data_IF_883624603521
#
_entry.id   IF_883624603521
#
_cell.length_a   1.000
_cell.length_b   1.000
_cell.length_c   1.000
_cell.angle_alpha   90.00
_cell.angle_beta   90.00
_cell.angle_gamma   90.00
#
_symmetry.space_group_name_H-M   'P 1'
#
loop_
_entity.id
_entity.type
_entity.pdbx_description
1 polymer ?
#
# COMPACT_ATOMS: atom_id res chain seq x y z
N UNK A 1 -13.48 -13.56 -9.28
CA UNK A 1 -12.22 -12.79 -9.36
C UNK A 1 -11.08 -13.41 -10.22
N UNK A 2 -10.74 -13.00 -11.20
CA UNK A 2 -9.45 -14.00 -11.52
C UNK A 2 -8.25 -14.03 -10.02
N UNK A 3 -7.50 -14.26 -10.07
CA UNK A 3 -5.91 -14.52 -9.64
C UNK A 3 -4.96 -13.32 -10.41
N UNK A 4 -4.51 -12.35 -9.40
CA UNK A 4 -3.42 -11.67 -10.09
C UNK A 4 -1.82 -12.75 -10.37
N UNK A 5 -1.03 -12.10 -11.23
CA UNK A 5 0.04 -12.61 -11.46
C UNK A 5 1.59 -11.71 -10.93
N UNK A 6 2.44 -12.45 -10.90
CA UNK A 6 4.02 -11.02 -10.81
C UNK A 6 4.12 -10.38 -11.71
N UNK A 7 3.75 -10.42 -13.28
CA UNK A 7 3.75 -9.37 -13.96
C UNK A 7 3.43 -8.56 -13.66
N UNK A 8 2.18 -8.76 -13.92
CA UNK A 8 0.86 -7.37 -13.20
C UNK A 8 1.48 -6.69 -12.11
N UNK A 9 1.99 -7.42 -11.16
CA UNK A 9 2.62 -6.82 -9.79
C UNK A 9 3.50 -5.77 -9.92
N UNK A 10 5.05 -6.45 -11.07
CA UNK A 10 5.65 -5.86 -11.67
C UNK A 10 5.35 -4.52 -12.02
N UNK A 11 4.42 -4.51 -13.05
CA UNK A 11 3.98 -3.21 -14.10
C UNK A 11 3.67 -2.36 -12.76
N UNK A 12 2.75 -2.74 -11.84
CA UNK A 12 2.02 -1.88 -10.81
C UNK A 12 3.24 -1.19 -10.07
N UNK A 13 4.06 -2.13 -9.64
CA UNK A 13 5.27 -1.51 -8.86
C UNK A 13 6.20 -0.13 -9.88
N UNK A 14 6.65 -0.48 -10.68
CA UNK A 14 6.93 0.54 -11.83
C UNK A 14 6.51 1.38 -12.00
N UNK A 15 5.36 1.57 -11.81
CA UNK A 15 4.22 2.45 -12.29
C UNK A 15 4.15 3.40 -10.93
N UNK A 16 4.47 3.32 -9.84
CA UNK A 16 4.36 4.47 -8.73
C UNK A 16 5.30 5.15 -8.92
N UNK A 17 5.13 6.45 -8.05
CA UNK A 17 5.82 7.34 -8.59
C UNK A 17 7.46 7.16 -7.85
N UNK A 18 7.91 7.63 -7.43
CA UNK A 18 9.52 7.11 -6.77
C UNK A 18 9.31 8.60 -5.86
N UNK A 19 8.80 8.02 -5.05
CA UNK A 19 8.94 9.22 -3.35
C UNK A 19 10.10 8.02 -2.16
N UNK A 20 10.72 8.97 -1.54
CA UNK A 20 11.41 8.44 -0.53
C UNK A 20 10.74 8.50 0.89
N UNK A 21 9.39 8.81 0.88
CA UNK A 21 8.22 8.88 1.55
C UNK A 21 7.86 7.31 1.75
N UNK A 22 7.65 6.78 3.33
CA UNK A 22 7.37 5.48 3.61
C UNK A 22 6.07 5.71 4.81
N UNK A 23 5.45 4.53 4.71
CA UNK A 23 4.68 4.00 5.65
C UNK A 23 5.05 3.81 7.47
N UNK A 24 4.33 2.69 7.91
CA UNK A 24 4.27 2.38 9.28
C UNK A 24 5.98 1.59 9.47
N UNK A 25 5.27 0.83 7.98
CA UNK A 25 6.94 -0.42 7.42
C UNK A 25 8.19 0.17 7.65
N UNK A 26 8.55 1.44 6.97
CA UNK A 26 9.57 2.11 6.72
C UNK A 26 10.17 2.04 4.86
N UNK A 27 9.22 0.80 4.25
CA UNK A 27 9.55 0.87 2.74
C UNK A 27 9.42 1.68 2.10
N UNK A 28 10.08 2.34 1.26
CA UNK A 28 9.32 3.78 0.35
C UNK A 28 9.46 2.87 -1.20
N UNK A 29 8.43 3.82 -2.06
CA UNK A 29 7.88 3.32 -3.07
C UNK A 29 9.27 3.08 -4.16
N UNK A 30 10.81 4.24 -3.92
CA UNK A 30 11.94 3.77 -4.48
C UNK A 30 12.50 2.87 -3.86
N UNK A 31 12.56 2.26 -2.73
CA UNK A 31 13.45 1.05 -2.35
C UNK A 31 12.30 0.12 -2.87
N UNK A 32 11.02 -0.23 -2.84
CA UNK A 32 10.22 -1.14 -3.37
C UNK A 32 10.73 -1.49 -5.01
N UNK A 33 10.80 -0.59 -5.40
CA UNK A 33 11.25 -0.40 -7.15
C UNK A 33 12.23 -1.56 -7.40
N UNK A 34 13.12 -1.06 -6.59
CA UNK A 34 14.55 -1.64 -6.40
C UNK A 34 14.71 -2.91 -6.19
N UNK A 35 13.76 -3.57 -5.23
CA UNK A 35 13.18 -5.09 -4.18
C UNK A 35 12.15 -5.75 -5.81
N UNK A 36 12.16 -5.09 -6.66
CA UNK A 36 10.60 -5.80 -7.23
C UNK A 36 10.94 -6.90 -7.75
N UNK A 37 11.95 -7.31 -8.33
CA UNK A 37 12.18 -8.54 -8.82
C UNK A 37 11.98 -9.76 -7.25
N UNK A 38 12.55 -9.57 -6.57
CA UNK A 38 12.49 -10.56 -5.16
C UNK A 38 11.18 -10.54 -4.36
N UNK A 39 10.66 -9.05 -4.43
CA UNK A 39 8.86 -9.31 -3.81
C UNK A 39 8.31 -9.66 -4.73
N UNK A 40 7.91 -9.40 -6.07
CA UNK A 40 6.84 -9.83 -7.11
C UNK A 40 6.11 -10.87 -6.48
N UNK A 41 6.40 -12.19 -6.27
CA UNK A 41 6.07 -13.31 -6.30
C UNK A 41 5.68 -13.46 -4.72
N UNK A 42 6.06 -13.16 -3.98
CA UNK A 42 5.14 -13.46 -2.17
C UNK A 42 4.15 -11.94 -1.92
N UNK A 43 4.02 -10.75 -2.82
CA UNK A 43 3.12 -10.03 -3.20
C UNK A 43 1.76 -10.60 -3.75
N UNK A 44 2.48 -11.12 -5.13
CA UNK A 44 1.38 -11.89 -5.66
C UNK A 44 0.86 -12.90 -4.82
N UNK A 45 1.69 -13.64 -4.00
CA UNK A 45 0.76 -15.31 -3.41
C UNK A 45 -0.34 -14.20 -2.38
N UNK A 46 0.56 -13.63 -1.73
CA UNK A 46 -0.54 -12.73 -0.43
C UNK A 46 -1.95 -11.85 -0.53
N UNK A 47 -1.93 -11.36 -2.18
CA UNK A 47 -2.69 -10.81 -2.89
C UNK A 47 -3.97 -11.76 -3.18
N UNK A 48 -3.52 -13.13 -3.83
CA UNK A 48 -3.82 -14.24 -4.08
C UNK A 48 -4.55 -14.68 -2.88
N UNK A 49 -4.26 -15.10 -1.92
CA UNK A 49 -4.55 -15.62 -0.72
C UNK A 49 -6.01 -15.08 -0.20
N UNK A 50 -5.27 -13.18 -0.14
CA UNK A 50 -6.36 -12.54 0.91
C UNK A 50 -7.52 -12.41 -0.36
N UNK A 51 -7.44 -12.48 -1.85
CA UNK A 51 -9.00 -12.66 -2.10
C UNK A 51 -9.72 -13.52 -2.10
N UNK A 52 -8.91 -14.65 -2.12
CA UNK A 52 -9.43 -15.92 -2.11
C UNK A 52 -10.36 -16.29 -0.69
N UNK A 53 -9.55 -15.66 0.51
CA UNK A 53 -9.81 -16.34 1.57
C UNK A 53 -10.60 -14.88 1.77
N UNK A 54 -10.45 -13.62 2.10
CA UNK A 54 -10.81 -12.42 2.41
C UNK A 54 -10.32 -12.38 3.73
N UNK A 55 -8.82 -12.75 4.15
CA UNK A 55 -7.87 -12.41 5.33
C UNK A 55 -6.84 -12.00 4.49
N UNK A 56 -6.46 -10.51 5.19
CA UNK A 56 -5.22 -9.84 5.07
C UNK A 56 -4.40 -9.56 6.06
N UNK A 57 -2.96 -9.64 5.93
CA UNK A 57 -2.28 -9.60 7.53
C UNK A 57 -2.30 -8.42 7.83
N UNK A 58 -2.04 -8.77 9.09
CA UNK A 58 -2.76 -7.68 10.27
C UNK A 58 -1.28 -6.18 10.19
N UNK A 59 -0.22 -6.30 9.70
CA UNK A 59 0.60 -5.21 9.20
C UNK A 59 0.35 -4.68 8.28
N UNK A 60 -0.32 -5.09 6.93
CA UNK A 60 -0.91 -3.89 6.02
C UNK A 60 -2.25 -3.71 6.09
N UNK A 61 -2.61 -3.86 7.70
CA UNK A 61 -3.73 -3.24 8.07
C UNK A 61 -3.62 -1.78 8.71
N UNK A 62 -2.30 -1.85 9.01
CA UNK A 62 -2.10 -0.60 9.75
C UNK A 62 -2.32 0.46 9.00
N UNK A 63 -2.27 1.69 8.91
CA UNK A 63 -2.72 3.10 8.44
C UNK A 63 -1.22 4.47 9.37
N UNK A 64 -0.63 4.89 8.37
CA UNK A 64 0.15 6.01 9.48
C UNK A 64 -0.29 7.33 9.00
N UNK A 65 -1.03 8.44 10.18
CA UNK A 65 -1.56 9.35 9.81
C UNK A 65 -0.24 10.25 10.45
N UNK A 66 -0.14 11.54 9.46
CA UNK A 66 0.99 12.53 9.83
C UNK A 66 -0.04 13.72 9.05
N UNK A 67 0.48 15.13 9.73
CA UNK A 67 -0.58 16.33 9.25
C UNK A 67 0.64 16.67 8.48
N UNK A 68 -0.07 17.00 6.84
CA UNK A 68 0.31 17.98 6.16
C UNK A 68 0.48 19.32 6.64
N UNK A 69 1.73 20.18 6.32
CA UNK A 69 1.23 21.81 6.15
C UNK A 69 1.47 21.52 4.79
N UNK A 70 -0.35 22.15 4.55
CA UNK A 70 0.00 23.18 3.20
C UNK A 70 0.15 24.26 3.62
N UNK A 71 1.62 24.99 2.67
CA UNK A 71 1.64 26.32 2.26
C UNK A 71 0.93 27.13 2.05
N UNK A 72 -0.13 27.86 1.83
CA UNK A 72 -1.13 29.02 1.97
C UNK A 72 -2.21 28.83 1.69
N UNK A 73 -3.00 29.88 2.99
CA UNK A 73 -4.56 29.55 3.13
C UNK A 73 -5.05 27.73 3.91
N UNK A 74 -5.67 28.78 5.03
CA UNK A 74 -6.87 27.79 5.49
C UNK A 74 -6.70 26.72 5.96
N UNK A 75 -6.57 26.23 7.09
CA UNK A 75 -6.38 25.06 8.40
C UNK A 75 -7.64 24.22 8.05
N UNK A 76 -7.62 23.42 6.69
CA UNK A 76 -8.31 22.55 6.65
C UNK A 76 -7.28 20.56 6.56
N UNK A 77 -7.68 20.96 7.62
CA UNK A 77 -7.11 19.16 8.22
C UNK A 77 -7.44 18.41 7.15
N UNK A 78 -7.07 18.38 6.14
CA UNK A 78 -7.61 16.67 5.17
C UNK A 78 -7.06 15.57 5.55
N UNK A 79 -8.01 15.04 6.30
CA UNK A 79 -8.01 13.69 6.90
C UNK A 79 -8.31 12.53 5.53
N UNK A 80 -6.87 12.10 4.86
CA UNK A 80 -6.97 11.19 4.02
C UNK A 80 -7.23 10.00 4.88
N UNK A 81 -8.43 10.03 5.43
CA UNK A 81 -8.87 8.21 5.83
C UNK A 81 -8.99 7.64 4.24
N UNK A 82 -7.96 6.62 3.68
CA UNK A 82 -8.13 5.36 2.97
C UNK A 82 -8.81 4.66 3.71
N UNK A 83 -9.88 4.60 3.69
CA UNK A 83 -11.01 3.69 3.70
C UNK A 83 -10.74 2.28 4.91
N UNK A 84 -11.28 2.63 6.22
CA UNK A 84 -12.03 1.66 7.15
C UNK A 84 -13.23 1.03 6.54
N UNK A 85 -13.24 -0.35 6.46
CA UNK A 85 -14.51 -0.82 6.64
C UNK A 85 -13.66 -1.85 7.80
N UNK A 86 -14.43 -1.25 9.14
CA UNK A 86 -14.82 -2.32 9.98
C UNK A 86 -15.71 -3.27 9.95
N UNK A 87 -15.40 -4.22 10.04
CA UNK A 87 -16.43 -4.94 10.26
C UNK A 87 -16.56 -5.62 11.51
N UNK A 88 -17.92 -5.23 12.57
CA UNK A 88 -18.26 -5.51 13.96
C UNK A 88 -19.64 -5.09 13.69
N UNK A 89 -20.28 -6.02 14.78
CA UNK A 89 -20.48 -7.53 14.85
C UNK A 89 -20.74 -8.09 13.62
#
# INVERSE_FOLDING_TARGET
>A
MSPTDPIEITRIIMSLKPKNSSGHDGISSKLLKTLNQSIRIPICTIINQSLQTGDVPMSMKIAKVIPINKSKANFLITFIIKNTRKKCP
#
